data_IF_632596566242
#
_entry.id   IF_632596566242
#
_cell.length_a   1.000
_cell.length_b   1.000
_cell.length_c   1.000
_cell.angle_alpha   90.00
_cell.angle_beta   90.00
_cell.angle_gamma   90.00
#
_symmetry.space_group_name_H-M   'P 1'
#
loop_
_entity.id
_entity.type
_entity.pdbx_description
1 polymer ?
#
# COMPACT_ATOMS: atom_id res chain seq x y z
N UNK A 1 21.25 -39.95 7.38
CA UNK A 1 21.90 -39.16 8.12
C UNK A 1 23.25 -38.49 7.31
N UNK A 2 24.12 -39.54 7.12
CA UNK A 2 25.53 -38.98 6.60
C UNK A 2 25.52 -38.15 5.57
N UNK A 3 24.40 -38.27 4.34
CA UNK A 3 24.00 -37.48 3.00
C UNK A 3 23.89 -36.27 3.56
N UNK A 4 22.77 -35.95 4.38
CA UNK A 4 21.95 -34.84 5.02
C UNK A 4 23.50 -33.92 5.31
N UNK A 5 23.73 -34.30 6.78
CA UNK A 5 25.03 -33.97 7.06
C UNK A 5 25.85 -33.23 5.98
N UNK A 6 26.21 -33.93 4.52
CA UNK A 6 27.51 -33.59 4.04
C UNK A 6 26.11 -32.98 3.22
N UNK A 7 25.37 -32.53 3.07
CA UNK A 7 24.45 -31.57 1.87
C UNK A 7 24.43 -30.35 2.47
N UNK A 8 24.19 -29.89 3.90
CA UNK A 8 24.60 -28.58 4.50
C UNK A 8 25.59 -28.27 4.57
N UNK A 9 26.91 -29.08 4.63
CA UNK A 9 28.09 -28.43 4.39
C UNK A 9 28.57 -28.08 3.17
N UNK A 10 28.03 -28.77 1.94
CA UNK A 10 28.18 -27.97 0.39
C UNK A 10 27.91 -26.49 0.11
N UNK A 11 29.03 -25.82 -0.26
CA UNK A 11 28.71 -24.71 -0.43
C UNK A 11 27.96 -24.09 -1.21
N UNK A 12 26.94 -23.52 -0.91
CA UNK A 12 26.21 -22.30 -1.62
C UNK A 12 27.32 -22.25 -3.64
N UNK A 13 26.36 -22.13 -4.16
CA UNK A 13 26.75 -21.67 -5.72
C UNK A 13 26.83 -20.42 -5.72
N UNK A 14 27.98 -19.67 -5.85
CA UNK A 14 28.28 -18.18 -6.17
C UNK A 14 27.35 -17.64 -7.26
N UNK A 15 26.83 -16.65 -7.72
CA UNK A 15 25.95 -16.33 -8.76
C UNK A 15 25.33 -17.05 -9.93
N UNK A 16 24.65 -18.27 -8.83
CA UNK A 16 23.74 -18.81 -9.65
C UNK A 16 22.98 -18.31 -10.39
N UNK A 17 22.90 -18.81 -11.57
CA UNK A 17 22.21 -18.49 -12.87
C UNK A 17 21.70 -19.73 -13.58
N UNK A 18 20.79 -19.41 -14.46
CA UNK A 18 20.16 -20.71 -15.09
C UNK A 18 21.26 -20.99 -16.29
N UNK A 19 21.95 -20.58 -16.76
CA UNK A 19 23.10 -20.26 -17.85
C UNK A 19 24.28 -21.84 -16.97
N UNK A 20 24.22 -21.80 -15.77
CA UNK A 20 24.95 -22.68 -15.35
C UNK A 20 25.13 -24.35 -15.22
N UNK A 21 25.56 -24.64 -15.99
CA UNK A 21 25.00 -26.41 -16.43
C UNK A 21 25.70 -27.27 -15.35
N UNK A 22 25.01 -28.55 -15.99
CA UNK A 22 25.65 -29.16 -14.52
C UNK A 22 24.57 -29.69 -13.37
N UNK A 23 24.96 -30.65 -12.58
CA UNK A 23 24.17 -31.25 -11.31
C UNK A 23 24.47 -30.37 -10.70
N UNK A 24 24.03 -29.06 -10.25
CA UNK A 24 24.28 -28.29 -9.07
C UNK A 24 24.18 -28.57 -7.60
N UNK A 25 24.25 -28.07 -6.59
CA UNK A 25 23.71 -28.57 -5.05
C UNK A 25 22.38 -27.96 -4.92
N UNK A 26 21.52 -27.18 -5.72
CA UNK A 26 20.39 -27.08 -5.38
C UNK A 26 19.68 -27.73 -5.69
N UNK A 27 19.68 -28.53 -6.78
CA UNK A 27 19.49 -30.13 -7.33
C UNK A 27 18.98 -31.01 -5.91
N UNK A 28 20.12 -31.30 -5.53
CA UNK A 28 20.37 -32.11 -4.27
C UNK A 28 19.07 -31.85 -3.08
N UNK A 29 19.53 -30.41 -2.41
CA UNK A 29 18.81 -29.92 -2.06
C UNK A 29 17.65 -30.20 -1.36
N UNK A 30 16.86 -29.52 -3.16
CA UNK A 30 15.26 -29.71 -3.23
C UNK A 30 15.05 -31.29 -3.09
N UNK A 31 15.52 -32.16 -3.90
CA UNK A 31 15.27 -33.47 -3.87
C UNK A 31 15.54 -33.79 -2.12
N UNK A 32 15.99 -33.50 -1.20
CA UNK A 32 16.48 -33.91 -0.11
C UNK A 32 15.35 -33.04 0.73
N UNK A 33 14.90 -32.05 0.63
CA UNK A 33 13.75 -31.39 1.30
C UNK A 33 12.30 -32.05 1.13
N UNK A 34 12.28 -32.63 -0.94
CA UNK A 34 10.96 -32.73 -1.17
C UNK A 34 10.58 -34.17 -0.48
N UNK A 35 11.96 -35.06 -0.17
CA UNK A 35 11.78 -36.67 0.37
C UNK A 35 11.63 -36.65 1.65
N UNK A 36 11.58 -35.11 2.56
CA UNK A 36 11.80 -34.55 3.94
C UNK A 36 12.73 -35.56 5.03
N UNK A 37 13.99 -35.63 3.88
CA UNK A 37 15.38 -36.22 4.47
C UNK A 37 15.51 -35.43 5.75
N UNK A 38 15.98 -33.90 5.78
CA UNK A 38 16.35 -33.00 6.68
C UNK A 38 15.24 -33.20 7.98
N UNK A 39 14.00 -33.00 7.91
CA UNK A 39 13.47 -33.56 9.62
C UNK A 39 13.46 -34.53 9.68
N UNK A 40 13.56 -35.58 9.30
CA UNK A 40 13.67 -36.97 9.29
C UNK A 40 15.25 -37.03 10.23
N UNK A 41 16.31 -36.60 10.05
CA UNK A 41 17.29 -36.66 10.33
C UNK A 41 17.96 -35.31 11.26
N UNK A 42 16.72 -34.35 11.75
CA UNK A 42 17.15 -33.11 12.67
C UNK A 42 17.99 -32.55 12.30
N UNK A 43 18.29 -32.42 10.92
CA UNK A 43 19.55 -31.58 10.42
C UNK A 43 18.55 -30.09 9.30
N UNK A 44 19.33 -29.25 10.26
CA UNK A 44 18.43 -27.67 9.59
C UNK A 44 19.17 -27.35 8.53
N UNK A 45 18.29 -26.54 7.20
CA UNK A 45 18.72 -26.18 5.98
C UNK A 45 18.74 -24.78 5.53
N UNK A 46 18.14 -24.23 6.94
CA UNK A 46 17.96 -22.28 6.98
C UNK A 46 19.46 -21.73 6.35
N UNK A 47 20.19 -22.04 7.17
CA UNK A 47 21.58 -20.68 6.87
C UNK A 47 22.02 -21.11 5.04
N UNK A 48 21.91 -22.71 4.66
CA UNK A 48 22.09 -22.83 3.33
C UNK A 48 20.94 -22.07 2.62
N UNK A 49 19.83 -22.17 2.42
CA UNK A 49 18.72 -21.78 1.47
C UNK A 49 18.95 -20.08 1.60
N UNK A 50 19.32 -19.72 2.84
CA UNK A 50 19.76 -17.76 3.05
C UNK A 50 20.41 -17.62 2.41
N UNK A 51 21.74 -18.09 2.30
CA UNK A 51 23.41 -18.00 1.50
C UNK A 51 23.05 -18.08 0.19
N UNK A 52 22.37 -19.21 -0.18
CA UNK A 52 22.00 -19.40 -2.11
C UNK A 52 21.26 -18.35 -2.16
N UNK A 53 20.04 -17.69 -1.67
CA UNK A 53 19.09 -16.63 -2.29
C UNK A 53 20.26 -15.32 -2.48
N UNK A 54 20.95 -15.45 -1.19
CA UNK A 54 21.82 -13.97 -1.70
C UNK A 54 22.77 -13.88 -2.76
N UNK A 55 23.32 -15.84 -3.28
CA UNK A 55 24.27 -15.63 -4.26
C UNK A 55 23.52 -15.72 -5.53
N UNK A 56 22.59 -15.40 -5.75
CA UNK A 56 21.40 -16.09 -6.89
C UNK A 56 21.57 -14.53 -7.96
N UNK A 57 21.74 -15.03 -9.19
CA UNK A 57 21.90 -13.28 -10.12
C UNK A 57 21.01 -13.99 -11.30
N UNK A 58 20.71 -13.32 -12.09
CA UNK A 58 20.07 -13.34 -13.65
C UNK A 58 20.57 -13.70 -14.39
N UNK A 59 19.96 -14.77 -15.73
CA UNK A 59 19.17 -15.08 -15.02
C UNK A 59 18.77 -16.23 -14.35
N UNK A 60 16.68 -16.27 -13.94
CA UNK A 60 16.58 -16.56 -12.53
C UNK A 60 16.77 -18.33 -13.05
N UNK A 61 17.68 -19.48 -12.01
CA UNK A 61 17.52 -20.85 -12.05
C UNK A 61 16.00 -21.52 -11.86
N UNK A 62 15.59 -22.05 -12.74
CA UNK A 62 14.25 -23.02 -12.90
C UNK A 62 14.19 -23.30 -11.49
N UNK A 63 14.93 -24.07 -10.91
CA UNK A 63 14.46 -24.79 -9.51
C UNK A 63 14.36 -24.05 -8.54
N UNK A 64 14.40 -22.38 -8.56
CA UNK A 64 14.63 -21.76 -7.47
C UNK A 64 13.26 -21.45 -6.70
N UNK A 65 12.21 -21.48 -7.05
CA UNK A 65 10.81 -21.17 -6.73
C UNK A 65 10.41 -22.18 -6.04
N UNK A 66 10.25 -23.72 -6.66
CA UNK A 66 9.79 -25.08 -6.40
C UNK A 66 10.96 -25.39 -5.45
N UNK A 67 12.46 -25.00 -4.67
CA UNK A 67 13.47 -25.19 -3.62
C UNK A 67 12.22 -24.20 -2.41
N UNK A 68 11.79 -22.91 -2.53
CA UNK A 68 11.48 -21.86 -1.64
C UNK A 68 10.08 -22.82 -1.06
N UNK A 69 9.09 -23.35 -2.22
CA UNK A 69 7.75 -23.88 -2.22
C UNK A 69 8.02 -24.90 -0.97
N UNK A 70 8.68 -26.17 -1.21
CA UNK A 70 9.18 -26.75 -0.73
C UNK A 70 9.74 -26.80 0.98
N UNK A 71 10.72 -25.62 0.81
CA UNK A 71 11.42 -25.30 2.49
C UNK A 71 10.12 -24.91 2.96
N UNK A 72 9.44 -23.76 2.88
CA UNK A 72 8.12 -23.36 3.19
C UNK A 72 7.23 -24.34 3.78
N UNK A 73 6.82 -25.29 3.01
CA UNK A 73 6.24 -26.81 3.37
C UNK A 73 6.73 -27.75 4.81
N UNK A 74 8.15 -27.57 4.29
CA UNK A 74 9.09 -28.23 5.53
C UNK A 74 8.82 -27.72 6.61
N UNK A 75 8.73 -25.90 6.83
CA UNK A 75 8.43 -25.25 8.37
C UNK A 75 7.17 -25.38 8.68
N UNK A 76 6.17 -25.53 7.71
CA UNK A 76 5.08 -25.64 8.49
C UNK A 76 4.12 -26.95 8.19
N UNK A 77 4.50 -27.96 7.86
CA UNK A 77 3.78 -29.10 7.55
C UNK A 77 5.22 -30.29 8.77
N UNK A 78 4.00 -30.80 9.88
CA UNK A 78 4.75 -32.24 10.58
C UNK A 78 5.73 -33.19 9.87
N UNK A 79 6.67 -33.91 9.94
CA UNK A 79 7.22 -34.63 9.03
C UNK A 79 6.15 -35.81 9.98
N UNK A 80 5.95 -36.27 10.86
CA UNK A 80 4.92 -37.57 11.50
C UNK A 80 4.26 -37.22 12.50
N UNK A 81 2.83 -37.66 13.24
CA UNK A 81 2.08 -37.49 14.06
C UNK A 81 3.03 -37.58 15.57
N UNK A 82 4.17 -38.65 14.90
CA UNK A 82 5.01 -38.75 16.08
C UNK A 82 6.47 -37.74 17.11
N UNK A 83 6.49 -36.67 15.89
CA UNK A 83 7.80 -35.83 16.12
C UNK A 83 7.03 -34.34 15.48
N UNK A 84 6.57 -33.57 16.23
CA UNK A 84 5.84 -31.98 15.89
C UNK A 84 6.61 -31.46 15.62
N UNK A 85 8.19 -31.40 16.16
CA UNK A 85 9.43 -30.65 16.21
C UNK A 85 9.57 -30.48 14.55
N UNK A 86 9.17 -29.09 13.94
CA UNK A 86 9.85 -28.89 12.43
C UNK A 86 11.12 -28.63 13.18
N UNK A 87 11.96 -29.34 11.99
CA UNK A 87 13.84 -28.95 11.97
C UNK A 87 14.25 -27.76 11.69
N UNK A 88 13.26 -27.39 10.54
CA UNK A 88 13.46 -25.92 10.09
C UNK A 88 13.04 -25.19 10.31
N UNK A 89 13.44 -23.86 10.68
CA UNK A 89 13.10 -22.44 11.31
C UNK A 89 12.68 -21.57 10.04
N UNK A 90 11.68 -20.73 10.32
CA UNK A 90 11.78 -19.79 9.22
C UNK A 90 13.04 -18.94 8.74
N UNK A 91 13.20 -17.71 7.94
CA UNK A 91 13.92 -16.81 7.68
C UNK A 91 13.79 -15.77 9.05
N UNK A 92 14.98 -15.36 9.85
CA UNK A 92 14.82 -14.36 10.74
C UNK A 92 14.18 -12.97 10.51
N UNK A 93 13.71 -12.19 10.90
CA UNK A 93 12.47 -10.75 10.57
C UNK A 93 14.59 -9.45 10.04
N UNK A 94 15.65 -9.97 11.48
CA UNK A 94 16.55 -9.49 11.05
C UNK A 94 17.69 -9.94 10.03
N UNK A 95 17.26 -11.17 9.32
CA UNK A 95 18.17 -11.34 7.92
C UNK A 95 17.03 -11.15 7.08
N UNK A 96 15.95 -11.25 6.91
CA UNK A 96 14.92 -10.81 5.74
C UNK A 96 15.38 -8.93 5.73
N UNK A 97 15.25 -7.95 6.64
CA UNK A 97 15.48 -6.92 7.29
C UNK A 97 16.83 -6.39 6.17
N UNK A 98 18.03 -7.21 6.77
CA UNK A 98 19.63 -6.91 6.14
C UNK A 98 19.15 -6.84 5.18
N UNK A 99 18.49 -7.60 3.97
CA UNK A 99 18.42 -7.76 2.21
C UNK A 99 18.12 -6.20 1.79
N UNK A 100 17.04 -5.94 3.44
CA UNK A 100 16.41 -4.75 2.29
C UNK A 100 16.98 -3.52 2.70
N UNK A 101 18.09 -3.32 3.90
CA UNK A 101 19.20 -2.48 4.09
C UNK A 101 19.49 -1.66 3.13
N UNK A 102 18.68 -0.39 3.08
CA UNK A 102 19.69 0.61 2.02
C UNK A 102 18.18 1.18 1.15
N UNK A 103 17.18 0.67 2.00
CA UNK A 103 15.95 1.26 0.99
C UNK A 103 14.59 1.69 2.07
N UNK A 104 15.58 1.96 3.09
CA UNK A 104 15.03 2.57 4.53
C UNK A 104 15.35 4.12 4.50
N UNK A 105 14.43 5.11 3.74
CA UNK A 105 15.29 6.09 3.72
C UNK A 105 15.89 6.81 5.40
N UNK A 106 17.01 7.01 5.83
CA UNK A 106 17.33 7.60 6.96
C UNK A 106 18.71 7.92 6.93
N UNK A 107 19.09 9.18 6.69
CA UNK A 107 20.43 9.91 7.10
C UNK A 107 21.17 9.95 6.13
N UNK A 108 21.84 10.51 5.37
CA UNK A 108 22.91 10.83 4.85
C UNK A 108 24.20 10.45 4.75
N UNK A 109 24.10 8.78 4.61
CA UNK A 109 25.42 7.95 4.51
C UNK A 109 24.65 6.92 3.52
N UNK A 110 25.27 7.21 1.73
CA UNK A 110 24.60 6.23 0.63
C UNK A 110 25.24 4.87 1.38
N UNK A 111 23.97 3.82 1.99
CA UNK A 111 24.55 2.10 2.08
C UNK A 111 24.81 2.10 0.72
N UNK A 112 26.04 1.50 0.42
CA UNK A 112 26.14 0.84 -0.44
C UNK A 112 24.96 -0.49 -0.85
N UNK A 113 23.94 -0.70 -1.65
CA UNK A 113 23.06 -1.36 -1.76
C UNK A 113 23.90 -2.92 -1.57
N UNK A 114 23.72 -3.60 -0.53
CA UNK A 114 24.44 -4.73 -0.61
C UNK A 114 24.36 -6.14 -0.85
N UNK A 115 22.79 -6.20 -1.57
CA UNK A 115 22.36 -7.24 -2.05
C UNK A 115 21.69 -6.55 -3.28
N UNK A 116 21.59 -7.53 -4.56
CA UNK A 116 21.48 -7.52 -5.67
C UNK A 116 19.52 -7.12 -5.38
N UNK A 117 18.97 -6.51 -6.42
CA UNK A 117 17.43 -6.39 -6.87
C UNK A 117 16.68 -7.94 -7.24
N UNK A 118 17.96 -8.64 -7.56
CA UNK A 118 16.94 -10.18 -7.55
C UNK A 118 16.73 -11.12 -5.95
N UNK A 119 17.63 -10.24 -5.86
CA UNK A 119 17.80 -10.84 -4.26
C UNK A 119 16.44 -10.73 -3.34
N UNK A 120 16.63 -9.50 -3.57
CA UNK A 120 15.42 -8.43 -2.82
C UNK A 120 14.35 -9.49 -3.47
N UNK A 121 14.01 -9.52 -4.38
CA UNK A 121 12.37 -10.26 -5.03
C UNK A 121 12.38 -11.59 -4.64
N UNK A 122 13.68 -12.24 -4.79
CA UNK A 122 13.40 -13.68 -4.14
C UNK A 122 12.94 -13.79 -2.61
N UNK A 123 13.88 -12.81 -1.75
CA UNK A 123 13.15 -12.94 -0.51
C UNK A 123 11.52 -12.72 -0.21
N UNK A 124 11.32 -11.24 -1.31
CA UNK A 124 10.11 -11.01 -0.98
C UNK A 124 8.96 -12.30 -1.04
N UNK A 125 9.26 -13.07 -2.55
CA UNK A 125 8.73 -14.31 -2.89
C UNK A 125 8.55 -15.28 -1.82
N UNK A 126 9.65 -15.70 -0.64
CA UNK A 126 9.39 -16.17 0.02
C UNK A 126 8.55 -15.73 1.29
N UNK A 127 8.86 -14.24 1.51
CA UNK A 127 7.93 -13.95 2.83
C UNK A 127 6.91 -13.70 2.22
N UNK A 128 6.22 -13.87 1.02
CA UNK A 128 4.73 -13.51 0.63
C UNK A 128 4.08 -15.39 0.79
N UNK A 129 4.67 -15.83 0.03
CA UNK A 129 4.66 -17.35 -0.13
C UNK A 129 4.20 -18.22 1.25
N UNK A 130 5.65 -17.53 2.17
CA UNK A 130 5.05 -18.19 3.82
C UNK A 130 4.10 -17.71 4.27
N UNK A 131 3.41 -16.56 4.18
CA UNK A 131 2.22 -15.94 4.90
C UNK A 131 0.97 -16.67 3.98
N UNK A 132 0.53 -16.85 2.90
CA UNK A 132 -0.25 -17.54 2.37
C UNK A 132 -0.06 -18.72 2.94
N UNK A 133 0.98 -19.64 2.70
CA UNK A 133 1.26 -20.57 3.74
C UNK A 133 1.10 -21.19 5.05
N UNK A 134 1.37 -20.24 5.79
CA UNK A 134 0.89 -19.51 6.91
C UNK A 134 -1.04 -20.02 6.85
N UNK A 135 -1.43 -18.97 6.48
CA UNK A 135 -2.99 -18.66 6.46
C UNK A 135 -3.76 -19.91 6.05
N UNK A 136 -2.98 -21.18 5.03
CA UNK A 136 -3.38 -22.24 4.20
C UNK A 136 -3.18 -23.24 5.19
N UNK A 137 -2.37 -23.29 6.14
CA UNK A 137 -2.19 -24.40 7.34
C UNK A 137 -2.46 -23.74 9.01
N UNK A 138 -2.88 -22.71 8.93
CA UNK A 138 -3.29 -22.24 10.21
C UNK A 138 -4.21 -23.65 11.10
N UNK A 139 -4.87 -24.27 10.17
CA UNK A 139 -5.62 -25.80 10.64
C UNK A 139 -4.62 -26.87 11.79
N UNK A 140 -3.83 -27.06 11.07
CA UNK A 140 -2.32 -27.53 11.61
C UNK A 140 -1.95 -27.06 12.48
N UNK A 141 -1.32 -25.79 12.09
CA UNK A 141 -0.33 -24.93 13.40
C UNK A 141 -0.82 -25.21 14.92
N UNK A 142 -2.14 -24.39 14.63
CA UNK A 142 -3.08 -24.60 16.34
C UNK A 142 -3.61 -25.57 16.93
N UNK A 143 -3.61 -27.09 15.58
CA UNK A 143 -3.70 -27.98 16.41
C UNK A 143 -2.17 -28.93 17.34
N UNK A 144 -0.85 -28.30 16.35
CA UNK A 144 0.10 -28.32 17.11
C UNK A 144 0.36 -27.46 18.22
N UNK A 145 -0.16 -26.47 18.43
CA UNK A 145 -0.08 -25.11 19.61
C UNK A 145 1.31 -24.71 19.30
N UNK A 146 1.56 -24.16 18.10
CA UNK A 146 2.63 -23.64 17.28
C UNK A 146 2.13 -22.39 17.41
N UNK A 147 2.72 -21.21 17.95
CA UNK A 147 2.82 -20.00 17.83
C UNK A 147 4.18 -19.05 16.58
N UNK A 148 3.32 -19.87 15.37
CA UNK A 148 4.68 -19.37 14.16
C UNK A 148 4.46 -17.82 14.31
N UNK A 149 5.12 -16.81 14.57
CA UNK A 149 5.07 -15.68 14.20
C UNK A 149 5.07 -14.91 13.36
N UNK A 150 4.37 -14.26 12.59
CA UNK A 150 3.85 -13.72 11.05
C UNK A 150 5.13 -12.34 10.89
N UNK A 151 5.47 -12.47 9.90
CA UNK A 151 6.71 -11.49 9.75
C UNK A 151 5.96 -10.18 10.22
N UNK A 152 6.48 -9.59 10.66
CA UNK A 152 6.24 -8.25 10.96
C UNK A 152 5.61 -7.29 9.87
N UNK A 153 4.02 -6.84 9.46
CA UNK A 153 4.19 -6.34 8.17
C UNK A 153 4.88 -5.13 7.89
N UNK A 154 5.89 -4.80 8.79
CA UNK A 154 6.30 -3.16 8.69
C UNK A 154 7.62 -3.60 7.22
N UNK A 155 8.09 -4.46 7.26
CA UNK A 155 9.15 -5.27 6.61
C UNK A 155 9.13 -5.56 5.00
N UNK A 156 7.85 -5.85 4.63
CA UNK A 156 7.21 -6.23 3.48
C UNK A 156 6.81 -5.18 2.16
N UNK A 157 7.13 -3.94 3.53
CA UNK A 157 5.97 -2.60 2.60
C UNK A 157 7.15 -2.04 1.90
N UNK A 158 8.22 -1.37 2.35
CA UNK A 158 8.90 -0.64 1.21
C UNK A 158 9.61 -1.58 -0.17
N UNK A 159 9.64 -2.82 0.13
CA UNK A 159 9.76 -3.60 -0.78
C UNK A 159 8.90 -3.97 -1.71
N UNK A 160 7.54 -4.68 -1.18
CA UNK A 160 6.33 -4.57 -2.25
C UNK A 160 6.60 -3.68 -3.43
N UNK A 161 6.68 -2.44 -3.38
CA UNK A 161 6.64 -1.44 -3.87
C UNK A 161 7.90 -1.14 -4.99
N UNK A 162 9.00 -1.36 -4.78
CA UNK A 162 10.13 -1.34 -5.63
C UNK A 162 9.98 -2.31 -6.35
N UNK A 163 9.02 -3.72 -5.90
CA UNK A 163 8.83 -4.92 -7.11
C UNK A 163 8.37 -3.69 -7.90
N UNK A 164 6.72 -3.03 -7.84
CA UNK A 164 5.97 -2.62 -8.80
C UNK A 164 6.70 -2.04 -9.73
N UNK A 165 7.52 -1.28 -9.19
CA UNK A 165 8.61 -0.58 -10.23
C UNK A 165 9.58 -0.89 -11.03
N UNK A 166 10.27 -2.35 -10.80
CA UNK A 166 11.02 -3.55 -11.14
C UNK A 166 10.14 -4.06 -11.94
N UNK A 167 9.25 -4.31 -12.34
CA UNK A 167 8.14 -5.39 -12.57
C UNK A 167 8.38 -5.53 -14.35
N UNK A 168 8.59 -4.46 -14.43
CA UNK A 168 8.98 -4.15 -16.54
C UNK A 168 10.34 -5.11 -16.99
N UNK A 169 11.21 -5.13 -16.00
CA UNK A 169 12.64 -5.91 -16.12
C UNK A 169 13.04 -7.56 -15.14
N UNK A 170 11.92 -7.98 -14.66
CA UNK A 170 12.18 -8.97 -13.84
C UNK A 170 11.83 -10.10 -14.66
N UNK A 171 12.42 -11.27 -14.60
CA UNK A 171 12.70 -13.28 -14.91
C UNK A 171 10.99 -13.09 -14.86
N UNK A 172 10.17 -13.78 -15.93
CA UNK A 172 8.81 -13.93 -16.01
C UNK A 172 8.17 -14.87 -15.04
N UNK A 173 8.83 -15.66 -14.61
CA UNK A 173 8.37 -16.80 -14.09
C UNK A 173 8.32 -16.53 -12.58
N UNK A 174 9.46 -15.16 -11.94
CA UNK A 174 9.14 -14.81 -10.53
C UNK A 174 7.96 -13.61 -10.33
N UNK A 175 8.52 -12.79 -11.64
CA UNK A 175 7.14 -11.88 -11.95
C UNK A 175 5.51 -11.94 -11.94
N UNK A 176 5.74 -13.32 -12.42
CA UNK A 176 3.71 -13.83 -12.36
C UNK A 176 3.37 -14.23 -10.68
N UNK A 177 4.47 -14.88 -10.18
CA UNK A 177 4.16 -15.67 -8.63
C UNK A 177 3.82 -14.61 -8.01
N UNK A 178 4.83 -13.29 -8.44
CA UNK A 178 4.69 -12.39 -7.40
C UNK A 178 3.91 -11.40 -7.67
N UNK A 179 3.00 -10.86 -8.88
CA UNK A 179 2.33 -10.35 -9.06
C UNK A 179 0.59 -11.23 -8.47
N UNK A 180 1.06 -12.81 -8.60
CA UNK A 180 -0.81 -13.15 -8.09
C UNK A 180 -0.53 -13.27 -6.72
N UNK A 181 0.65 -13.05 -5.73
CA UNK A 181 0.40 -13.29 -4.43
C UNK A 181 -0.01 -11.87 -4.17
N UNK A 182 0.55 -10.15 -4.61
CA UNK A 182 0.10 -8.83 -4.44
C UNK A 182 -0.84 -9.06 -4.61
N UNK A 183 -1.81 -9.58 -5.83
CA UNK A 183 -3.56 -8.90 -6.45
C UNK A 183 -4.54 -9.76 -5.30
N UNK A 184 -3.81 -11.10 -4.77
CA UNK A 184 -4.45 -12.20 -3.37
C UNK A 184 -4.36 -11.44 -2.37
N UNK A 185 -3.07 -10.92 -1.22
CA UNK A 185 -2.84 -10.60 -0.63
C UNK A 185 -2.91 -9.07 0.10
N UNK A 186 -2.94 -8.12 -1.33
CA UNK A 186 -3.05 -6.82 -1.01
C UNK A 186 -3.23 -5.99 -2.42
N UNK A 187 -4.87 -5.86 -2.10
CA UNK A 187 -5.32 -5.87 -3.64
C UNK A 187 -5.49 -4.31 -3.25
N UNK A 188 -5.65 -3.41 -2.18
CA UNK A 188 -5.33 -2.04 -2.34
C UNK A 188 -4.11 -1.88 -2.29
N UNK A 189 -3.14 -2.03 -3.18
CA UNK A 189 -1.44 -1.44 -3.99
C UNK A 189 -1.67 -2.35 -5.35
N UNK A 190 -2.94 -2.71 -6.07
CA UNK A 190 -3.11 -3.44 -6.59
C UNK A 190 -4.58 -2.57 -7.77
N UNK A 191 -4.45 -1.25 -7.34
CA UNK A 191 -5.29 -0.18 -7.79
C UNK A 191 -4.73 0.30 -8.99
N UNK A 192 -5.79 -0.28 -10.20
CA UNK A 192 -5.39 0.03 -11.58
C UNK A 192 -4.88 1.42 -11.77
N UNK A 193 -5.77 2.20 -11.50
CA UNK A 193 -5.74 3.84 -11.64
C UNK A 193 -4.19 4.88 -10.84
N UNK A 194 -3.34 3.22 -10.16
CA UNK A 194 -1.97 4.26 -9.40
C UNK A 194 -1.14 3.24 -10.58
N UNK A 195 -1.76 2.77 -11.89
CA UNK A 195 -0.18 1.94 -12.27
C UNK A 195 -0.50 2.64 -13.60
N UNK A 196 -1.57 2.59 -14.35
CA UNK A 196 -1.93 3.56 -15.80
C UNK A 196 -1.08 4.48 -16.10
N UNK A 197 -1.38 5.32 -14.88
CA UNK A 197 -0.42 6.93 -14.72
C UNK A 197 1.00 6.76 -15.14
N UNK A 198 1.70 5.22 -14.86
CA UNK A 198 3.48 5.97 -15.74
C UNK A 198 2.84 5.51 -17.56
N UNK A 199 1.94 4.75 -17.85
CA UNK A 199 2.02 4.45 -19.14
C UNK A 199 2.79 5.93 -19.85
N UNK A 200 3.85 5.47 -20.92
CA UNK A 200 4.30 6.75 -21.98
C UNK A 200 3.18 7.12 -22.59
N UNK A 201 2.43 7.77 -22.73
CA UNK A 201 1.45 8.55 -23.69
C UNK A 201 2.00 9.05 -25.04
N UNK A 202 2.74 9.43 -24.90
CA UNK A 202 3.65 10.40 -26.17
C UNK A 202 5.10 10.85 -25.93
N UNK A 203 5.67 10.25 -25.12
CA UNK A 203 7.20 9.75 -24.64
C UNK A 203 7.64 11.31 -24.19
N UNK A 204 6.68 12.41 -24.02
CA UNK A 204 7.19 13.66 -23.87
C UNK A 204 7.82 14.03 -22.17
N UNK A 205 7.56 13.62 -21.04
CA UNK A 205 8.22 14.10 -20.08
C UNK A 205 9.40 12.97 -20.07
N UNK A 206 9.78 12.08 -20.95
CA UNK A 206 11.17 11.92 -20.49
C UNK A 206 11.97 12.35 -21.44
N UNK A 207 11.30 13.14 -22.82
CA UNK A 207 12.49 14.27 -23.18
C UNK A 207 12.40 15.37 -22.72
N UNK A 208 11.09 16.04 -21.94
CA UNK A 208 11.73 17.08 -20.99
C UNK A 208 12.33 16.92 -19.76
N UNK A 209 12.38 15.63 -18.89
CA UNK A 209 13.57 15.37 -18.05
C UNK A 209 14.75 15.33 -18.70
N UNK A 210 15.20 15.24 -20.03
CA UNK A 210 16.42 14.93 -20.59
C UNK A 210 16.98 16.44 -20.57
N UNK A 211 15.85 17.50 -21.07
CA UNK A 211 16.20 18.30 -21.48
C UNK A 211 16.20 19.40 -20.38
N UNK A 212 15.69 19.65 -19.47
CA UNK A 212 15.66 19.97 -18.18
C UNK A 212 16.37 20.16 -16.96
N UNK A 213 16.46 18.53 -17.17
CA UNK A 213 17.62 18.35 -15.63
C UNK A 213 19.28 17.92 -16.29
N UNK A 214 19.41 19.13 -16.93
CA UNK A 214 21.22 18.74 -17.40
C UNK A 214 22.04 18.88 -16.24
N UNK A 215 23.20 18.69 -16.08
CA UNK A 215 23.95 18.94 -15.45
C UNK A 215 24.25 20.41 -14.53
N UNK A 216 23.57 21.25 -15.30
CA UNK A 216 23.69 22.71 -15.20
C UNK A 216 22.60 23.10 -14.38
N UNK A 217 21.17 22.23 -13.97
CA UNK A 217 20.39 22.65 -13.17
C UNK A 217 20.42 22.58 -11.54
N UNK A 218 19.71 23.57 -11.49
CA UNK A 218 20.01 23.64 -9.66
C UNK A 218 19.56 22.29 -8.92
N UNK A 219 20.14 21.69 -8.31
CA UNK A 219 19.61 20.79 -7.78
C UNK A 219 19.08 21.13 -5.85
N UNK A 220 17.61 20.85 -6.50
CA UNK A 220 16.91 21.64 -4.87
C UNK A 220 17.32 20.27 -4.05
N UNK A 221 17.00 20.89 -2.32
CA UNK A 221 17.29 20.07 -1.41
C UNK A 221 16.35 20.05 -0.79
N UNK A 222 15.90 19.10 0.19
CA UNK A 222 14.70 18.73 1.05
C UNK A 222 15.12 20.04 1.81
N UNK A 223 15.69 20.52 2.54
CA UNK A 223 15.90 21.95 3.26
C UNK A 223 15.47 22.97 2.98
N UNK A 224 15.51 23.38 1.47
CA UNK A 224 15.24 24.26 0.66
C UNK A 224 13.87 24.50 0.25
N UNK A 225 13.04 23.36 0.01
CA UNK A 225 12.11 23.04 -0.22
C UNK A 225 10.91 23.51 0.73
N UNK A 226 11.90 22.83 2.47
CA UNK A 226 11.24 23.21 3.54
C UNK A 226 11.09 25.01 3.79
N UNK A 227 12.35 25.42 4.07
CA UNK A 227 12.36 26.77 3.70
C UNK A 227 11.17 27.68 2.79
N UNK A 228 11.24 27.08 1.78
CA UNK A 228 10.29 28.01 0.38
C UNK A 228 8.65 27.61 1.30
N UNK A 229 8.51 26.17 1.67
CA UNK A 229 7.18 26.41 2.58
C UNK A 229 6.99 26.87 3.35
N UNK A 230 8.15 27.44 4.58
CA UNK A 230 7.69 28.48 5.15
C UNK A 230 7.42 30.08 5.16
N UNK A 231 7.87 29.93 3.63
CA UNK A 231 7.39 31.77 3.05
C UNK A 231 6.13 32.05 2.83
N UNK A 232 5.44 30.55 2.81
CA UNK A 232 3.62 30.60 2.83
C UNK A 232 3.24 31.62 3.83
N UNK A 233 1.96 32.41 3.49
CA UNK A 233 1.46 33.05 2.46
C UNK A 233 2.56 33.76 1.49
N UNK A 234 3.22 34.23 1.63
CA UNK A 234 3.96 35.38 1.22
C UNK A 234 4.64 35.66 0.25
N UNK A 235 5.63 34.92 -0.48
CA UNK A 235 6.06 34.16 -1.49
C UNK A 235 5.69 32.56 -2.30
N UNK A 236 5.20 32.64 -3.57
CA UNK A 236 4.68 31.81 -4.30
C UNK A 236 5.61 31.65 -5.35
N UNK A 237 6.70 32.24 -5.58
CA UNK A 237 6.84 32.21 -6.94
C UNK A 237 8.48 31.09 -6.60
N UNK A 238 9.09 31.45 -5.49
CA UNK A 238 10.34 30.10 -5.16
C UNK A 238 9.57 28.49 -4.90
N UNK A 239 8.49 28.38 -3.82
CA UNK A 239 8.38 27.20 -3.96
C UNK A 239 7.62 26.87 -5.17
N UNK A 240 6.91 27.20 -6.20
CA UNK A 240 6.85 26.97 -7.57
C UNK A 240 7.55 25.87 -8.04
N UNK A 241 9.09 27.33 -8.57
CA UNK A 241 9.69 26.74 -9.36
C UNK A 241 10.57 25.42 -8.91
N UNK A 242 10.67 25.16 -7.39
CA UNK A 242 11.43 23.70 -6.91
C UNK A 242 10.05 23.00 -7.27
N UNK A 243 8.68 22.98 -7.02
CA UNK A 243 8.14 22.07 -6.91
C UNK A 243 8.13 21.66 -8.44
N UNK A 244 7.67 22.39 -9.77
CA UNK A 244 8.30 22.18 -10.85
C UNK A 244 9.29 21.54 -11.40
N UNK A 245 10.49 21.67 -10.97
CA UNK A 245 11.72 21.10 -11.23
C UNK A 245 11.85 19.21 -10.13
N UNK A 246 10.75 19.11 -9.60
CA UNK A 246 10.65 18.20 -8.76
C UNK A 246 9.49 17.21 -9.63
N UNK A 247 8.81 17.88 -10.41
CA UNK A 247 7.31 17.01 -11.20
C UNK A 247 8.53 16.47 -12.69
N UNK A 248 9.59 16.57 -12.63
CA UNK A 248 10.48 15.89 -13.39
C UNK A 248 11.38 15.14 -13.03
N UNK A 249 11.79 14.99 -11.79
CA UNK A 249 12.37 13.71 -11.08
C UNK A 249 11.63 12.07 -11.18
N UNK A 250 12.33 10.97 -11.10
CA UNK A 250 11.79 9.91 -10.75
C UNK A 250 10.92 9.84 -9.67
N UNK A 251 10.29 8.59 -9.67
CA UNK A 251 9.50 8.76 -8.32
C UNK A 251 10.56 7.96 -7.31
N UNK A 252 11.99 7.36 -7.28
CA UNK A 252 13.08 6.95 -6.48
C UNK A 252 13.15 8.37 -5.93
N UNK A 253 13.77 9.19 -7.25
CA UNK A 253 14.26 10.59 -6.56
C UNK A 253 13.60 10.91 -5.69
N UNK A 254 12.27 11.23 -5.70
CA UNK A 254 11.44 11.97 -4.60
C UNK A 254 11.10 11.39 -3.51
N UNK A 255 11.40 10.32 -3.35
CA UNK A 255 11.31 9.94 -1.87
C UNK A 255 11.91 10.36 -0.46
N UNK A 256 13.30 11.48 -0.79
CA UNK A 256 13.79 11.74 0.25
C UNK A 256 12.87 13.54 0.42
N UNK A 257 11.88 14.01 -0.25
CA UNK A 257 10.99 15.02 0.02
C UNK A 257 9.85 14.67 0.33
N UNK A 258 9.48 13.31 0.15
CA UNK A 258 7.82 13.07 1.09
C UNK A 258 7.46 13.63 2.35
N UNK A 259 8.42 13.71 3.32
CA UNK A 259 8.31 14.49 5.16
C UNK A 259 7.65 15.39 4.61
N UNK A 260 9.04 16.49 3.86
CA UNK A 260 8.45 17.86 3.58
C UNK A 260 7.43 17.85 2.68
N UNK A 261 7.02 17.30 1.88
CA UNK A 261 5.90 17.39 1.16
C UNK A 261 4.75 17.37 1.81
N UNK A 262 4.81 16.43 2.72
CA UNK A 262 3.68 16.07 3.67
C UNK A 262 3.24 16.75 4.67
N UNK A 263 4.11 17.31 5.43
CA UNK A 263 4.21 18.06 7.07
C UNK A 263 3.66 19.59 6.69
N UNK A 264 4.16 20.34 5.28
CA UNK A 264 3.49 20.96 5.21
C UNK A 264 2.08 21.30 4.14
N UNK A 265 0.93 19.88 3.95
CA UNK A 265 0.49 19.98 3.40
C UNK A 265 -1.10 20.99 4.11
N UNK A 266 -1.15 20.99 5.37
CA UNK A 266 -1.69 22.17 6.00
C UNK A 266 -1.84 23.47 5.96
N UNK A 267 -0.46 23.86 5.01
CA UNK A 267 -0.62 25.13 4.97
C UNK A 267 -0.84 25.74 3.62
N UNK A 268 -0.79 24.91 2.38
CA UNK A 268 -1.44 24.67 1.11
C UNK A 268 -3.52 24.83 1.30
N UNK A 269 -3.96 24.76 2.35
CA UNK A 269 -4.88 24.87 2.83
C UNK A 269 -5.52 26.82 3.27
N UNK A 270 -4.41 27.74 3.53
CA UNK A 270 -4.36 28.75 3.62
C UNK A 270 -5.18 29.80 2.86
N UNK A 271 -5.47 30.87 2.78
CA UNK A 271 -5.67 31.60 2.23
C UNK A 271 -4.95 32.61 0.86
N UNK A 272 -5.00 32.80 -0.21
CA UNK A 272 -4.08 32.83 -1.46
C UNK A 272 -2.71 32.00 -1.64
N UNK A 273 -3.54 30.71 -1.59
CA UNK A 273 -2.61 29.75 -2.26
C UNK A 273 -2.61 29.40 -3.41
N UNK A 274 -2.27 29.71 -4.98
CA UNK A 274 -2.43 29.22 -5.98
C UNK A 274 -2.60 28.05 -6.69
N UNK A 275 -3.52 27.40 -7.29
CA UNK A 275 -4.05 26.75 -7.82
C UNK A 275 -3.10 25.71 -7.99
N UNK A 276 -1.94 26.41 -9.34
CA UNK A 276 -0.86 25.98 -9.67
C UNK A 276 0.03 24.98 -8.64
N UNK A 277 0.41 25.46 -7.37
CA UNK A 277 0.91 24.62 -6.23
C UNK A 277 0.23 23.57 -5.88
N UNK A 278 -1.28 23.91 -5.70
CA UNK A 278 -1.84 22.85 -5.23
C UNK A 278 -1.85 21.25 -6.27
N UNK A 279 -1.84 21.98 -7.57
CA UNK A 279 -1.61 21.09 -8.73
C UNK A 279 -0.69 20.07 -8.67
N UNK A 280 1.06 20.78 -8.39
CA UNK A 280 1.97 20.25 -8.73
C UNK A 280 2.12 19.37 -7.59
N UNK A 281 1.76 19.95 -6.02
CA UNK A 281 1.51 19.07 -4.69
C UNK A 281 0.63 17.97 -5.16
N UNK A 282 -0.02 17.42 -5.95
CA UNK A 282 -1.22 16.37 -6.03
C UNK A 282 -0.11 15.52 -7.38
N UNK A 283 0.14 16.39 -8.22
CA UNK A 283 1.02 15.41 -9.22
C UNK A 283 2.45 14.93 -8.27
N UNK A 284 3.01 15.74 -7.61
CA UNK A 284 4.12 14.44 -6.85
C UNK A 284 4.10 13.70 -5.86
N UNK A 285 2.23 13.91 -5.11
CA UNK A 285 1.92 13.13 -4.12
C UNK A 285 1.69 11.80 -4.92
N UNK A 286 1.08 11.63 -6.02
CA UNK A 286 -0.03 10.79 -7.03
C UNK A 286 1.99 10.00 -7.67
N UNK A 287 2.96 10.74 -8.16
CA UNK A 287 4.10 9.53 -8.51
C UNK A 287 4.37 9.24 -6.84
N UNK A 288 4.86 9.82 -6.03
CA UNK A 288 5.38 9.43 -4.54
C UNK A 288 4.47 8.00 -4.08
N UNK A 289 2.74 8.22 -4.49
CA UNK A 289 1.99 6.93 -4.30
C UNK A 289 2.46 5.74 -5.09
N UNK A 290 2.85 5.91 -6.39
CA UNK A 290 3.86 5.28 -7.25
C UNK A 290 5.32 4.29 -6.50
N UNK A 291 5.54 4.56 -4.97
CA UNK A 291 7.35 4.14 -4.51
C UNK A 291 6.26 3.82 -3.27
N UNK A 292 5.96 4.36 -2.16
CA UNK A 292 5.63 4.40 -0.69
C UNK A 292 4.18 4.79 -0.41
N UNK A 293 3.32 4.07 -1.04
CA UNK A 293 1.25 4.44 -0.59
C UNK A 293 1.23 4.41 0.60
N UNK A 294 1.42 3.20 1.86
CA UNK A 294 0.91 3.02 2.64
C UNK A 294 1.81 4.16 3.74
N UNK A 295 3.31 3.99 3.44
CA UNK A 295 3.94 5.17 4.65
C UNK A 295 3.02 6.66 4.34
N UNK A 296 2.98 6.96 2.96
CA UNK A 296 2.87 8.38 2.28
C UNK A 296 1.41 9.00 2.66
N UNK A 297 0.58 7.71 2.89
CA UNK A 297 -1.27 7.75 3.42
C UNK A 297 -0.83 8.28 4.69
N UNK A 298 -0.29 7.02 5.15
CA UNK A 298 -0.25 7.68 7.03
C UNK A 298 0.52 8.55 7.15
N UNK A 299 1.60 9.48 6.58
CA UNK A 299 2.21 10.88 6.88
C UNK A 299 0.85 11.43 6.23
N UNK A 300 0.34 11.55 5.39
CA UNK A 300 -0.73 12.15 4.83
C UNK A 300 -1.84 12.43 5.96
N UNK A 301 -2.63 11.41 6.08
CA UNK A 301 -3.63 11.19 7.31
C UNK A 301 -3.11 12.36 8.45
N UNK A 302 -2.06 12.08 8.93
CA UNK A 302 -1.21 12.71 10.19
C UNK A 302 -1.02 13.54 9.50
N UNK A 303 -0.50 14.49 8.70
CA UNK A 303 -0.47 16.10 8.62
C UNK A 303 -1.98 16.61 8.17
N UNK A 304 -3.09 16.36 7.59
CA UNK A 304 -4.19 17.20 7.40
C UNK A 304 -5.07 16.86 8.64
N UNK A 305 -4.34 16.49 9.78
CA UNK A 305 -5.68 16.71 10.81
C UNK A 305 -6.22 18.00 11.06
N UNK A 306 -7.20 18.25 11.38
CA UNK A 306 -7.34 19.23 11.96
C UNK A 306 -6.87 20.08 13.13
N UNK A 307 -6.58 21.61 13.30
CA UNK A 307 -5.86 21.97 14.17
C UNK A 307 -5.76 21.86 15.54
N UNK A 308 -4.25 21.62 15.96
CA UNK A 308 -4.22 20.88 17.50
C UNK A 308 -5.39 21.80 18.58
N UNK A 309 -5.67 23.18 18.49
CA UNK A 309 -6.48 23.57 19.31
C UNK A 309 -7.43 23.58 19.64
N UNK A 310 -8.32 22.48 18.43
CA UNK A 310 -9.59 21.91 18.35
C UNK A 310 -9.80 20.57 19.17
N UNK A 311 -8.46 19.66 18.53
CA UNK A 311 -8.90 18.47 18.80
C UNK A 311 -7.32 17.65 19.26
N UNK A 312 -7.34 16.81 19.94
CA UNK A 312 -5.59 16.22 20.76
C UNK A 312 -5.75 15.38 19.34
N UNK A 313 -3.97 15.97 19.33
CA UNK A 313 -3.17 15.42 18.26
C UNK A 313 -3.36 13.86 18.18
N UNK A 314 -4.04 13.01 17.56
CA UNK A 314 -3.19 11.46 17.82
C UNK A 314 -2.32 11.14 16.57
N UNK A 315 -1.50 10.27 16.63
CA UNK A 315 -0.54 9.97 15.97
C UNK A 315 -1.05 8.59 15.27
N UNK A 316 -2.13 8.71 14.33
CA UNK A 316 -2.28 7.51 13.51
C UNK A 316 -1.33 6.20 12.81
N UNK A 317 -1.54 4.81 13.61
CA UNK A 317 -0.70 4.06 12.65
C UNK A 317 -1.58 3.43 11.41
N UNK A 318 -0.56 2.49 10.56
CA UNK A 318 -0.80 2.32 9.67
C UNK A 318 -2.17 1.01 10.03
N UNK A 319 -2.00 0.65 10.95
CA UNK A 319 -3.32 -0.55 11.42
C UNK A 319 -4.17 -0.07 11.91
N UNK A 320 -4.35 1.67 12.49
CA UNK A 320 -5.45 2.34 13.25
C UNK A 320 -6.19 2.66 11.81
N UNK A 321 -5.38 3.13 10.93
CA UNK A 321 -6.43 3.67 9.17
C UNK A 321 -7.03 2.08 8.25
N UNK A 322 -6.32 0.79 8.57
CA UNK A 322 -6.60 -0.60 7.88
C UNK A 322 -7.93 -1.07 9.32
N UNK A 323 -7.74 -0.49 10.33
CA UNK A 323 -8.87 -1.57 10.94
C UNK A 323 -9.99 -0.30 10.82
N UNK A 324 -10.24 1.29 10.87
CA UNK A 324 -11.10 2.41 10.85
C UNK A 324 -10.86 3.25 9.76
N UNK A 325 -10.85 2.69 8.46
CA UNK A 325 -10.79 3.63 6.64
C UNK A 325 -11.21 5.00 7.41
N UNK A 326 -12.34 5.01 7.94
CA UNK A 326 -13.39 6.32 7.78
C UNK A 326 -12.29 7.46 8.57
N UNK A 327 -11.33 7.19 9.15
CA UNK A 327 -10.60 8.50 9.72
C UNK A 327 -9.69 9.40 8.68
N UNK A 328 -9.75 8.60 7.61
CA UNK A 328 -9.34 9.71 6.79
C UNK A 328 -10.20 10.98 6.28
N UNK A 329 -11.62 10.89 6.39
CA UNK A 329 -12.73 11.40 5.92
C UNK A 329 -12.63 12.56 6.97
N UNK A 330 -11.84 12.33 8.57
CA UNK A 330 -11.94 12.93 9.49
C UNK A 330 -10.72 14.30 9.46
N UNK A 331 -10.07 14.32 8.25
CA UNK A 331 -9.20 15.80 8.16
C UNK A 331 -10.09 16.98 8.22
N UNK A 332 -8.95 17.62 8.19
CA UNK A 332 -9.70 19.47 8.11
C UNK A 332 -10.57 19.95 7.24
N UNK A 333 -11.77 20.57 7.82
CA UNK A 333 -12.42 20.41 6.87
C UNK A 333 -12.35 21.33 5.54
N UNK A 334 -11.44 22.06 5.33
CA UNK A 334 -11.08 23.27 4.40
C UNK A 334 -10.33 22.08 3.26
N UNK A 335 -10.13 21.25 3.32
CA UNK A 335 -9.53 19.96 2.35
C UNK A 335 -11.38 19.67 1.76
N UNK A 336 -12.23 19.87 2.16
CA UNK A 336 -13.38 19.80 1.79
C UNK A 336 -14.00 20.76 0.47
N UNK A 337 -13.00 22.27 0.32
CA UNK A 337 -12.97 23.13 -0.92
C UNK A 337 -12.03 23.16 -1.50
N UNK A 338 -10.77 21.74 -1.45
CA UNK A 338 -8.91 22.19 -2.28
C UNK A 338 -9.66 20.98 -2.99
N UNK A 339 -9.98 20.91 -4.10
CA UNK A 339 -9.97 19.66 -5.01
C UNK A 339 -8.79 18.27 -5.23
N UNK A 340 -7.83 19.45 -5.66
CA UNK A 340 -6.40 18.38 -5.51
C UNK A 340 -6.15 17.60 -4.33
N UNK A 341 -6.07 18.26 -3.15
CA UNK A 341 -6.44 17.86 -1.73
C UNK A 341 -6.97 16.59 -1.30
N UNK A 342 -8.50 16.64 -1.85
CA UNK A 342 -9.73 16.31 -1.99
C UNK A 342 -9.76 14.94 -3.00
N UNK A 343 -8.68 15.10 -4.02
CA UNK A 343 -8.48 13.52 -5.04
C UNK A 343 -7.59 13.07 -3.69
N UNK A 344 -6.42 14.02 -3.47
CA UNK A 344 -5.37 12.35 -2.44
C UNK A 344 -6.80 11.85 -1.25
N UNK A 345 -7.36 12.50 -0.90
CA UNK A 345 -8.36 12.10 0.44
C UNK A 345 -8.97 10.86 -0.49
N UNK A 346 -9.73 11.21 -1.31
CA UNK A 346 -10.49 9.90 -1.98
C UNK A 346 -9.76 8.60 -2.58
N UNK A 347 -8.31 9.23 -2.81
CA UNK A 347 -7.47 7.75 -3.20
C UNK A 347 -7.24 7.12 -2.02
N UNK A 348 -6.53 8.06 -1.25
CA UNK A 348 -6.67 6.98 0.24
C UNK A 348 -7.71 6.44 0.58
N UNK A 349 -9.28 6.35 0.97
CA UNK A 349 -9.73 6.57 1.14
C UNK A 349 -9.97 5.08 0.57
N UNK A 350 -10.34 4.92 -1.08
CA UNK A 350 -10.17 3.64 -1.64
C UNK A 350 -9.29 3.06 -1.25
N UNK A 351 -8.25 3.18 -0.98
CA UNK A 351 -7.29 2.76 -1.08
C UNK A 351 -7.03 1.53 0.81
N UNK A 352 -7.96 2.37 1.77
CA UNK A 352 -7.89 2.18 3.01
C UNK A 352 -9.17 1.12 3.27
N UNK A 353 -10.28 1.16 2.22
CA UNK A 353 -11.39 0.38 1.92
C UNK A 353 -11.19 -0.74 1.71
N UNK A 354 -10.24 -1.12 0.76
CA UNK A 354 -9.36 -2.21 -0.08
C UNK A 354 -8.80 -2.60 0.90
N UNK A 355 -7.72 -1.74 1.67
CA UNK A 355 -7.40 -2.63 2.49
C UNK A 355 -7.92 -3.09 4.10
N UNK A 356 -9.03 -2.63 5.10
CA UNK A 356 -9.65 -2.98 5.67
C UNK A 356 -10.36 -4.15 5.09
N UNK A 357 -11.22 -4.79 4.06
CA UNK A 357 -11.65 -5.41 2.96
C UNK A 357 -10.47 -7.05 3.59
N UNK A 358 -9.44 -6.60 3.05
CA UNK A 358 -8.00 -7.90 2.97
C UNK A 358 -7.93 -7.93 4.58
N UNK A 359 -7.57 -6.97 5.45
CA UNK A 359 -7.38 -7.16 6.86
C UNK A 359 -8.36 -8.56 7.37
N UNK A 360 -9.87 -7.67 7.10
CA UNK A 360 -10.90 -8.80 7.83
C UNK A 360 -10.61 -10.01 7.47
N UNK A 361 -10.54 -9.89 6.13
CA UNK A 361 -10.83 -11.28 5.83
C UNK A 361 -9.37 -12.76 5.85
N UNK A 362 -8.33 -11.96 6.32
CA UNK A 362 -7.36 -12.51 6.26
C UNK A 362 -7.73 -12.50 8.66
N UNK A 363 -7.88 -11.78 9.28
CA UNK A 363 -8.22 -11.85 10.46
C UNK A 363 -9.58 -13.02 10.81
N UNK A 364 -9.99 -13.15 9.97
CA UNK A 364 -11.32 -13.94 10.34
C UNK A 364 -10.57 -15.37 10.23
N UNK A 365 -9.79 -15.85 9.18
CA UNK A 365 -9.04 -16.80 8.87
C UNK A 365 -8.01 -17.06 10.13
N UNK A 366 -7.62 -16.41 11.01
CA UNK A 366 -6.82 -16.30 11.57
C UNK A 366 -7.51 -16.89 13.16
N UNK A 367 -8.99 -16.32 13.29
CA UNK A 367 -9.92 -15.80 14.50
C UNK A 367 -10.52 -17.12 14.68
N UNK A 368 -11.32 -18.17 13.80
CA UNK A 368 -12.42 -18.60 13.04
C UNK A 368 -11.92 -20.09 13.94
N UNK A 369 -10.75 -20.85 15.18
CA UNK A 369 -10.86 -21.70 15.69
C UNK A 369 -10.74 -21.39 17.40
N UNK A 370 -10.31 -20.20 17.26
CA UNK A 370 -10.75 -19.93 19.15
C UNK A 370 -12.22 -20.40 19.25
N UNK A 371 -12.72 -20.10 18.80
CA UNK A 371 -14.39 -20.69 19.15
C UNK A 371 -14.30 -22.24 19.37
N UNK A 372 -13.52 -23.05 18.41
CA UNK A 372 -13.55 -24.51 18.74
C UNK A 372 -12.51 -25.21 19.83
N UNK A 373 -13.20 -24.21 21.03
CA UNK A 373 -13.08 -25.07 22.50
C UNK A 373 -14.03 -25.51 22.45
N UNK A 374 -14.31 -26.98 22.43
CA UNK A 374 -15.37 -28.29 22.78
C UNK A 374 -16.10 -27.02 24.34
N UNK A 375 -17.35 -26.53 24.44
CA UNK A 375 -17.90 -26.38 25.36
C UNK A 375 -18.80 -27.47 25.70
N UNK A 376 -18.22 -28.51 26.05
CA UNK A 376 -18.80 -29.28 26.78
C UNK A 376 -19.70 -28.96 28.15
N UNK A 377 -20.87 -28.36 27.75
CA UNK A 377 -21.73 -28.11 28.65
C UNK A 377 -22.49 -27.31 28.36
N UNK A 378 -23.36 -27.04 27.46
CA UNK A 378 -24.83 -27.26 28.30
C UNK A 378 -26.20 -27.62 27.46
N UNK A 379 -26.91 -28.15 27.67
CA UNK A 379 -28.61 -28.35 26.88
C UNK A 379 -29.28 -27.14 26.60
N UNK A 380 -30.07 -26.92 25.84
CA UNK A 380 -31.64 -26.86 25.65
C UNK A 380 -31.47 -25.48 25.19
N UNK A 381 -32.11 -24.93 24.00
CA UNK A 381 -32.79 -23.78 23.41
C UNK A 381 -32.95 -23.92 21.72
N UNK A 382 -34.44 -23.08 21.65
CA UNK A 382 -34.63 -22.94 20.31
C UNK A 382 -33.46 -22.62 18.98
N UNK A 383 -33.32 -22.93 18.00
CA UNK A 383 -32.51 -22.45 16.90
C UNK A 383 -32.76 -21.07 16.85
N UNK A 384 -32.01 -19.91 17.34
CA UNK A 384 -31.57 -18.76 16.86
C UNK A 384 -30.60 -19.06 15.53
N UNK A 385 -30.56 -18.28 14.25
CA UNK A 385 -29.77 -18.45 13.33
C UNK A 385 -28.33 -17.76 13.98
N UNK A 386 -27.82 -18.50 14.29
CA UNK A 386 -26.47 -18.34 14.76
C UNK A 386 -26.17 -17.60 13.21
N UNK A 387 -26.33 -15.89 13.09
CA UNK A 387 -25.31 -15.00 12.75
C UNK A 387 -23.79 -15.40 12.71
N UNK A 388 -23.42 -16.19 11.83
CA UNK A 388 -21.97 -16.07 11.71
C UNK A 388 -21.01 -15.61 11.57
N UNK A 389 -19.77 -15.81 11.64
CA UNK A 389 -19.09 -14.56 11.89
C UNK A 389 -18.83 -13.72 10.35
N UNK A 390 -18.53 -14.76 9.07
CA UNK A 390 -18.84 -14.51 8.28
C UNK A 390 -19.50 -13.34 7.53
N UNK A 391 -20.80 -13.33 8.04
CA UNK A 391 -22.06 -12.86 7.74
C UNK A 391 -21.95 -11.49 8.84
N UNK A 392 -21.58 -11.18 9.93
CA UNK A 392 -21.01 -10.36 10.62
C UNK A 392 -19.87 -9.42 10.39
N UNK A 393 -19.25 -9.93 9.27
CA UNK A 393 -17.88 -9.33 8.70
C UNK A 393 -18.63 -8.82 7.37
N UNK A 394 -19.60 -9.40 7.03
CA UNK A 394 -20.12 -8.96 5.34
C UNK A 394 -20.49 -7.65 5.94
N UNK A 395 -21.87 -7.94 6.90
CA UNK A 395 -22.34 -6.79 7.66
C UNK A 395 -21.75 -5.30 7.77
N UNK A 396 -20.41 -5.80 8.56
CA UNK A 396 -20.05 -4.62 8.84
C UNK A 396 -18.87 -3.76 7.66
N UNK A 397 -18.57 -4.62 6.67
CA UNK A 397 -17.52 -4.11 5.67
C UNK A 397 -18.90 -3.32 4.83
N UNK A 398 -20.35 -4.07 4.65
CA UNK A 398 -21.50 -2.57 4.01
C UNK A 398 -21.63 -1.67 4.61
N UNK A 399 -21.98 -1.87 5.72
CA UNK A 399 -22.17 -0.43 6.70
C UNK A 399 -21.22 0.12 6.56
N UNK A 400 -19.41 -0.17 6.57
CA UNK A 400 -18.13 0.69 6.46
C UNK A 400 -18.56 1.16 4.87
N UNK A 401 -18.68 0.95 4.18
CA UNK A 401 -18.89 1.41 3.12
C UNK A 401 -19.83 2.27 2.59
N UNK A 402 -21.12 1.79 3.12
CA UNK A 402 -22.63 2.56 2.68
C UNK A 402 -21.73 4.14 3.74
N UNK A 403 -21.51 4.04 4.99
CA UNK A 403 -21.17 4.98 5.75
C UNK A 403 -20.11 5.98 5.08
N UNK A 404 -19.45 5.39 4.41
CA UNK A 404 -17.73 6.15 3.42
C UNK A 404 -19.00 7.08 2.04
N UNK A 405 -20.29 6.41 2.15
CA UNK A 405 -20.33 7.40 1.10
C UNK A 405 -21.79 8.47 1.72
N UNK A 406 -22.39 7.96 2.85
CA UNK A 406 -22.84 8.85 3.57
C UNK A 406 -22.26 10.55 3.51
N UNK A 407 -21.11 9.82 4.22
CA UNK A 407 -19.91 11.25 4.75
C UNK A 407 -19.86 11.37 3.05
N UNK A 408 -19.33 11.12 2.35
CA UNK A 408 -18.85 11.23 0.86
C UNK A 408 -20.29 12.72 0.01
N UNK A 409 -21.18 12.17 0.48
CA UNK A 409 -22.57 12.67 -0.12
C UNK A 409 -22.98 14.27 0.83
N UNK A 410 -22.64 13.92 2.29
CA UNK A 410 -22.94 15.27 3.01
C UNK A 410 -21.51 16.52 2.91
N UNK A 411 -20.28 16.08 2.29
CA UNK A 411 -19.28 16.60 2.04
C UNK A 411 -19.36 17.42 0.52
N UNK A 412 -20.73 16.63 0.13
CA UNK A 412 -20.84 17.58 -1.29
C UNK A 412 -21.65 18.66 -0.95
N UNK A 413 -22.53 19.12 -0.05
CA UNK A 413 -23.54 20.21 0.49
C UNK A 413 -22.69 21.77 0.23
N UNK A 414 -23.61 22.39 -0.13
CA UNK A 414 -23.19 23.92 0.02
C UNK A 414 -22.90 24.02 1.19
N UNK A 415 -21.80 24.90 2.33
CA UNK A 415 -21.58 26.03 3.62
C UNK A 415 -22.73 26.50 3.38
N UNK A 416 -23.10 26.97 4.50
CA UNK A 416 -23.67 28.10 4.79
C UNK A 416 -23.98 29.60 4.19
N UNK A 417 -22.03 29.38 3.81
CA UNK A 417 -21.35 30.80 3.11
C UNK A 417 -21.38 30.72 1.99
N UNK A 418 -21.75 29.71 1.36
CA UNK A 418 -21.58 29.35 -0.33
C UNK A 418 -23.37 29.55 -0.68
N UNK A 419 -24.24 29.21 0.67
CA UNK A 419 -25.52 29.61 0.12
C UNK A 419 -25.74 30.99 0.35
N UNK A 420 -24.97 31.82 1.02
CA UNK A 420 -25.72 33.00 1.30
C UNK A 420 -24.89 33.67 -0.05
N UNK A 421 -23.72 33.65 -0.56
CA UNK A 421 -23.09 33.83 -1.71
C UNK A 421 -23.82 33.89 -3.24
N UNK A 422 -24.32 32.62 -3.53
CA UNK A 422 -25.03 32.24 -4.14
C UNK A 422 -26.49 33.06 -4.43
N UNK A 423 -27.35 33.45 -2.89
CA UNK A 423 -28.30 34.01 -2.88
C UNK A 423 -28.28 35.70 -3.45
N UNK A 424 -27.33 36.38 -2.37
CA UNK A 424 -26.36 37.53 -2.96
C UNK A 424 -26.43 37.62 -3.98
N UNK A 425 -25.73 36.76 -5.04
CA UNK A 425 -25.56 37.15 -6.58
C UNK A 425 -26.55 36.82 -7.15
N UNK A 426 -27.78 35.90 -7.12
CA UNK A 426 -29.00 36.01 -7.69
C UNK A 426 -29.65 37.04 -7.23
N UNK A 427 -29.49 38.04 -6.15
CA UNK A 427 -30.22 38.92 -5.88
C UNK A 427 -30.07 40.44 -6.75
N UNK A 428 -28.57 40.10 -6.68
CA UNK A 428 -28.02 41.46 -7.34
C UNK A 428 -28.18 41.38 -9.34
N UNK A 429 -28.22 39.90 -9.59
CA UNK A 429 -28.36 39.78 -11.32
C UNK A 429 -29.78 40.10 -11.27
N UNK A 430 -30.78 39.67 -10.24
CA UNK A 430 -32.02 40.64 -10.45
C UNK A 430 -32.63 41.62 -10.58
N UNK A 431 -31.61 42.74 -9.81
CA UNK A 431 -31.76 43.87 -10.10
C UNK A 431 -31.22 44.44 -11.65
N UNK A 432 -30.69 43.87 -12.33
CA UNK A 432 -29.95 44.38 -13.65
C UNK A 432 -30.71 43.66 -14.77
N UNK A 433 -31.27 42.52 -14.78
CA UNK A 433 -31.79 42.27 -16.08
C UNK A 433 -32.72 40.90 -15.52
N UNK A 434 -34.10 41.22 -15.83
CA UNK A 434 -34.98 40.56 -15.17
C UNK A 434 -35.61 39.73 -16.75
N UNK A 435 -34.38 38.91 -17.05
CA UNK A 435 -34.81 37.69 -18.43
C UNK A 435 -34.03 36.50 -18.50
N UNK A 436 -34.39 35.69 -18.68
CA UNK A 436 -34.31 33.91 -18.96
C UNK A 436 -32.58 33.82 -18.69
N UNK A 437 -31.61 34.79 -19.65
CA UNK A 437 -30.33 34.75 -19.48
C UNK A 437 -29.35 34.92 -17.94
N UNK A 438 -30.49 36.09 -17.20
CA UNK A 438 -29.59 36.14 -15.71
C UNK A 438 -29.68 34.98 -14.87
N UNK A 439 -30.72 33.86 -15.01
CA UNK A 439 -30.88 32.75 -15.12
C UNK A 439 -29.62 31.86 -14.94
N UNK A 440 -29.56 31.80 -16.29
CA UNK A 440 -28.27 30.82 -16.72
C UNK A 440 -26.97 31.62 -15.95
N UNK A 441 -26.80 32.65 -16.12
CA UNK A 441 -25.71 33.35 -15.55
C UNK A 441 -25.27 32.99 -14.05
N UNK A 442 -26.29 32.56 -13.42
CA UNK A 442 -26.17 32.70 -12.07
C UNK A 442 -26.07 31.29 -11.73
N UNK A 443 -26.59 30.09 -12.54
CA UNK A 443 -26.11 29.06 -12.18
C UNK A 443 -24.87 28.41 -12.89
N UNK A 444 -24.71 29.13 -13.99
CA UNK A 444 -23.01 28.99 -14.39
C UNK A 444 -22.01 29.38 -13.40
N UNK A 445 -22.03 30.66 -12.64
CA UNK A 445 -21.32 30.97 -11.65
C UNK A 445 -21.05 29.90 -10.11
N UNK A 446 -22.10 29.31 -10.39
CA UNK A 446 -22.44 27.97 -9.30
C UNK A 446 -21.47 27.17 -9.78
N UNK A 447 -21.76 26.53 -11.07
CA UNK A 447 -20.54 25.84 -11.73
C UNK A 447 -19.35 25.89 -11.54
N UNK A 448 -19.21 27.12 -11.70
CA UNK A 448 -17.19 27.56 -11.74
C UNK A 448 -16.70 27.97 -10.00
N UNK A 449 -16.69 26.77 -9.35
CA UNK A 449 -16.53 26.65 -7.82
C UNK A 449 -15.39 25.32 -7.57
N UNK A 450 -14.90 25.60 -6.79
CA UNK A 450 -14.28 24.45 -5.92
C UNK A 450 -14.76 23.41 -5.71
N UNK A 451 -16.46 23.31 -4.83
CA UNK A 451 -17.89 22.59 -4.52
C UNK A 451 -18.08 21.61 -5.80
N UNK A 452 -17.95 22.20 -7.39
CA UNK A 452 -18.63 21.65 -8.24
C UNK A 452 -17.30 20.56 -8.55
N UNK A 453 -16.19 21.08 -8.44
CA UNK A 453 -14.70 20.12 -8.78
C UNK A 453 -14.65 18.65 -7.92
N UNK A 454 -15.59 18.93 -6.44
CA UNK A 454 -15.14 18.09 -5.67
C UNK A 454 -16.71 17.26 -5.65
N UNK A 455 -17.31 17.61 -6.02
CA UNK A 455 -18.34 16.89 -6.00
C UNK A 455 -18.40 15.82 -7.54
N UNK A 456 -17.46 15.90 -8.82
CA UNK A 456 -17.55 15.84 -9.55
C UNK A 456 -16.21 14.20 -8.85
N UNK A 457 -15.00 14.97 -8.43
CA UNK A 457 -14.39 13.69 -7.95
C UNK A 457 -15.16 12.73 -6.75
N UNK A 458 -15.92 13.05 -5.70
CA UNK A 458 -16.74 12.18 -5.38
C UNK A 458 -17.77 11.21 -5.99
N UNK A 459 -18.20 11.69 -6.53
CA UNK A 459 -19.13 11.31 -7.96
C UNK A 459 -18.16 9.88 -8.91
N UNK A 460 -16.90 10.49 -9.17
CA UNK A 460 -15.85 9.45 -9.72
C UNK A 460 -15.65 8.24 -9.23
N UNK A 461 -15.86 8.42 -7.49
CA UNK A 461 -15.59 7.08 -6.85
C UNK A 461 -16.73 7.02 -6.27
N UNK A 462 -17.52 7.55 -5.84
CA UNK A 462 -18.94 6.78 -5.91
C UNK A 462 -19.06 6.51 -6.82
N UNK A 463 -18.89 6.14 -8.25
CA UNK A 463 -19.35 5.63 -9.38
C UNK A 463 -18.53 4.15 -9.49
N UNK A 464 -17.38 4.21 -9.15
CA UNK A 464 -16.15 3.04 -9.46
C UNK A 464 -16.54 2.19 -7.98
N UNK A 465 -17.28 2.61 -7.33
CA UNK A 465 -17.63 1.62 -6.03
C UNK A 465 -18.94 1.17 -6.34
N UNK A 466 -19.83 1.79 -7.39
CA UNK A 466 -21.23 1.29 -7.39
C UNK A 466 -20.43 -0.04 -8.79
N UNK A 467 -19.74 -0.04 -9.50
CA UNK A 467 -19.19 -0.47 -10.32
C UNK A 467 -18.48 -1.93 -9.62
N UNK A 468 -17.95 -1.88 -8.69
CA UNK A 468 -17.25 -2.36 -7.98
C UNK A 468 -18.35 -3.38 -6.97
N UNK A 469 -19.25 -3.24 -6.17
CA UNK A 469 -20.10 -3.93 -5.33
C UNK A 469 -21.77 -2.86 -5.60
N UNK A 470 -22.40 -3.55 -6.85
CA UNK A 470 -23.78 -3.15 -6.95
C UNK A 470 -24.62 -3.27 -5.53
N UNK A 471 -24.26 -3.73 -4.89
CA UNK A 471 -25.46 -3.78 -3.44
C UNK A 471 -24.95 -2.92 -2.65
N UNK A 472 -23.79 -2.14 -2.58
CA UNK A 472 -23.93 -0.97 -1.75
C UNK A 472 -24.96 0.27 -2.17
N UNK A 473 -25.02 1.00 -3.51
CA UNK A 473 -26.23 1.54 -4.22
C UNK A 473 -27.25 1.40 -3.41
N UNK A 474 -28.10 0.13 -3.33
CA UNK A 474 -28.90 -0.38 -2.85
C UNK A 474 -29.10 -0.05 -1.05
N UNK A 475 -27.85 -0.35 -0.48
CA UNK A 475 -28.20 -0.28 0.73
C UNK A 475 -27.87 0.89 1.23
N UNK A 476 -26.97 2.07 0.39
CA UNK A 476 -27.04 3.53 0.72
C UNK A 476 -28.43 4.09 0.53
N UNK A 477 -29.13 3.27 -0.72
CA UNK A 477 -30.77 4.11 -0.92
C UNK A 477 -31.59 3.49 0.11
N UNK A 478 -31.67 2.31 0.75
CA UNK A 478 -32.41 2.26 1.57
C UNK A 478 -32.43 3.02 3.02
N UNK A 479 -31.17 3.42 3.44
CA UNK A 479 -30.63 4.24 4.59
C UNK A 479 -31.31 5.75 4.21
#
# INVERSE_FOLDING_TARGET
QVVTAHAVRVPVTGNLSANITGFLPIHCIYQLLKSRSFTKHKVSIKDWIYRQLCETTTPLHPQLLPLIDVYINSILTPASKSNPEATNQPVTEQEILNVFQGLSGGENTRPAQRYSITTQLLVLYYVLSYEEALLANTKILVRLQRCVKSSSGSVMMGVLFRVAVTFCGAPQGLHSALLRLLATNYPHLCIVDDWICEEQITGTDALLRRMLLTNIAKNHSPKQLQEAFSMLPGNHTQLMQILEHLTLLSAGELIPYSEVLTSNMNCLLDAGVPRGILQAVNKLWMVLNTVMPRRLWVMTVNALQPSAKIVRQQKYTQNDLMIDPLIVLRCDQRVHRSPPLMDIILHMLNGYLLASKAYLNSHLKETAEQDIRPSQNNAMGPEAPEVTREELKNALLAAQDSAAVQILLEICLPTEEERGQSSSCEGLLKGLHSGPRAAEAGQEASLLCNLREVQCLICCLLHQMYIADPNIVKLVHFQ
#
